data_IF_761418043431
#
_entry.id   IF_761418043431
#
_cell.length_a   1.000
_cell.length_b   1.000
_cell.length_c   1.000
_cell.angle_alpha   90.00
_cell.angle_beta   90.00
_cell.angle_gamma   90.00
#
_symmetry.space_group_name_H-M   'P 1'
#
loop_
_entity.id
_entity.type
_entity.pdbx_description
1 polymer ?
#
# COMPACT_ATOMS: atom_id res chain seq x y z
N UNK A 1 -12.38 28.03 4.64
CA UNK A 1 -11.13 27.23 5.01
C UNK A 1 -10.39 25.98 6.50
N UNK A 2 -11.90 26.22 7.43
CA UNK A 2 -11.22 25.04 8.53
C UNK A 2 -11.87 23.88 8.64
N UNK A 3 -12.57 23.52 7.14
CA UNK A 3 -12.40 22.00 7.17
C UNK A 3 -11.33 21.35 6.43
N UNK A 4 -10.95 22.33 5.20
CA UNK A 4 -9.83 21.68 4.69
C UNK A 4 -8.29 21.28 5.29
N UNK A 5 -8.24 21.86 6.38
CA UNK A 5 -6.97 21.49 7.44
C UNK A 5 -7.47 20.09 8.50
N UNK A 6 -8.48 20.17 8.61
CA UNK A 6 -9.01 19.01 9.76
C UNK A 6 -9.14 18.12 8.62
N UNK A 7 -9.16 18.01 7.13
CA UNK A 7 -9.63 16.91 6.48
C UNK A 7 -8.09 16.51 6.06
N UNK A 8 -7.04 17.08 6.04
CA UNK A 8 -5.55 16.84 5.66
C UNK A 8 -5.36 16.28 6.81
N UNK A 9 -5.49 16.87 7.95
CA UNK A 9 -4.55 16.01 9.22
C UNK A 9 -4.99 14.69 9.34
N UNK A 10 -6.57 14.51 9.19
CA UNK A 10 -6.71 13.30 9.25
C UNK A 10 -6.42 12.23 7.78
N UNK A 11 -6.59 12.94 7.07
CA UNK A 11 -5.75 11.58 5.60
C UNK A 11 -4.61 12.05 6.01
N UNK A 12 -3.64 12.65 6.53
CA UNK A 12 -2.34 12.25 7.01
C UNK A 12 -1.94 11.17 8.10
N UNK A 13 -3.19 11.67 9.18
CA UNK A 13 -2.90 10.27 10.14
C UNK A 13 -3.63 8.85 9.23
N UNK A 14 -4.77 8.67 8.70
CA UNK A 14 -4.83 7.82 7.88
C UNK A 14 -3.92 6.85 7.13
N UNK A 15 -3.24 7.57 6.40
CA UNK A 15 -2.09 7.30 5.28
C UNK A 15 -0.46 6.99 6.45
N UNK A 16 -0.32 7.17 7.18
CA UNK A 16 0.46 7.32 8.40
C UNK A 16 0.42 5.80 8.85
N UNK A 17 -0.62 5.60 9.28
CA UNK A 17 -1.79 4.60 9.63
C UNK A 17 -1.72 3.59 8.75
N UNK A 18 -2.23 3.88 7.59
CA UNK A 18 -2.03 2.47 6.57
C UNK A 18 -0.12 2.10 6.07
N UNK A 19 0.55 3.22 6.14
CA UNK A 19 1.70 3.21 5.43
C UNK A 19 2.71 2.54 6.70
N UNK A 20 2.37 2.66 7.85
CA UNK A 20 2.96 2.14 9.10
C UNK A 20 2.86 1.28 9.60
N UNK A 21 1.77 0.36 8.75
CA UNK A 21 0.82 -1.04 9.32
C UNK A 21 1.60 -2.05 8.25
N UNK A 22 2.48 -1.65 7.42
CA UNK A 22 2.87 -2.49 6.45
C UNK A 22 4.45 -3.08 7.16
N UNK A 23 4.07 -4.12 7.68
CA UNK A 23 5.58 -4.71 8.53
C UNK A 23 6.39 -5.39 7.52
N UNK A 24 7.83 -5.02 7.98
CA UNK A 24 8.97 -5.90 7.14
C UNK A 24 9.14 -6.84 8.26
N UNK A 25 9.11 -8.11 7.26
CA UNK A 25 9.52 -9.07 7.35
C UNK A 25 10.77 -8.68 7.91
N UNK A 26 11.48 -8.93 9.06
CA UNK A 26 12.93 -8.86 9.87
C UNK A 26 13.28 -10.31 9.77
N UNK A 27 14.56 -11.42 9.50
CA UNK A 27 14.35 -12.08 9.92
C UNK A 27 15.46 -12.15 11.57
N UNK A 28 14.13 -12.53 11.97
CA UNK A 28 15.00 -12.07 13.53
C UNK A 28 15.52 -13.63 14.30
N UNK A 29 16.55 -13.65 14.22
CA UNK A 29 17.14 -14.62 15.01
C UNK A 29 17.11 -14.33 16.90
N UNK A 30 16.49 -15.25 17.12
CA UNK A 30 15.75 -15.58 18.76
C UNK A 30 16.85 -15.23 19.39
N UNK A 31 16.58 -14.08 20.26
CA UNK A 31 17.24 -13.60 21.66
C UNK A 31 16.43 -13.49 22.83
N UNK A 32 16.39 -14.29 23.91
CA UNK A 32 15.65 -14.70 25.02
C UNK A 32 14.87 -13.11 25.29
N UNK A 33 13.64 -12.67 25.88
CA UNK A 33 13.42 -11.42 26.63
C UNK A 33 13.95 -10.92 27.73
N UNK A 34 14.51 -9.55 27.93
CA UNK A 34 14.89 -9.64 29.59
C UNK A 34 13.79 -8.73 29.99
N UNK A 35 13.30 -9.12 31.46
CA UNK A 35 12.16 -8.77 32.39
C UNK A 35 12.50 -7.18 32.10
N UNK A 36 11.20 -6.15 31.43
CA UNK A 36 11.16 -5.12 30.95
C UNK A 36 10.79 -4.61 29.86
N UNK A 37 10.97 -5.37 28.62
CA UNK A 37 9.79 -5.07 27.47
C UNK A 37 8.59 -5.37 27.10
N UNK A 38 7.91 -4.12 26.49
CA UNK A 38 6.56 -4.28 25.80
C UNK A 38 6.93 -5.85 24.87
N UNK A 39 5.83 -6.57 25.36
CA UNK A 39 5.61 -7.55 24.75
C UNK A 39 4.55 -7.45 23.23
N UNK A 40 5.31 -6.93 22.34
CA UNK A 40 4.80 -6.84 21.38
C UNK A 40 4.11 -8.11 20.37
N UNK A 41 3.39 -8.05 20.89
CA UNK A 41 2.55 -9.70 20.53
C UNK A 41 2.43 -9.56 18.74
N UNK A 42 3.78 -10.17 18.35
CA UNK A 42 3.38 -10.11 16.44
C UNK A 42 2.29 -10.99 16.08
N UNK A 43 1.63 -10.66 15.37
CA UNK A 43 0.11 -10.66 15.36
C UNK A 43 -0.79 -9.81 15.53
N UNK A 44 -0.32 -8.37 15.82
CA UNK A 44 -1.56 -7.46 14.86
C UNK A 44 -1.90 -7.99 13.48
N UNK A 45 -2.82 -8.51 13.16
CA UNK A 45 -3.58 -8.57 12.22
C UNK A 45 -4.56 -7.41 12.01
N UNK A 46 -3.96 -6.31 10.98
CA UNK A 46 -4.93 -5.26 10.95
C UNK A 46 -6.50 -5.56 10.07
N UNK A 47 -7.45 -5.24 11.33
CA UNK A 47 -8.70 -5.70 10.19
C UNK A 47 -9.23 -4.86 9.20
N UNK A 48 -8.39 -4.84 8.10
CA UNK A 48 -8.64 -4.50 6.90
C UNK A 48 -10.17 -5.49 6.63
N UNK A 49 -11.12 -4.79 7.41
CA UNK A 49 -11.91 -5.61 7.18
C UNK A 49 -11.74 -7.33 6.56
N UNK A 50 -11.58 -7.71 7.44
CA UNK A 50 -10.82 -9.08 7.33
C UNK A 50 -12.69 -10.13 7.43
N UNK A 51 -12.89 -10.51 6.43
CA UNK A 51 -13.54 -11.16 5.95
C UNK A 51 -12.65 -12.26 5.96
N UNK A 52 -12.19 -13.42 6.42
CA UNK A 52 -11.47 -14.75 6.72
C UNK A 52 -11.15 -15.07 5.53
N UNK A 53 -12.42 -14.76 4.39
CA UNK A 53 -12.74 -14.99 2.92
C UNK A 53 -11.86 -14.31 1.83
N UNK A 54 -11.63 -13.12 2.29
CA UNK A 54 -11.12 -12.17 1.47
C UNK A 54 -9.59 -12.42 0.61
N UNK A 55 -8.96 -12.17 2.16
CA UNK A 55 -7.83 -12.69 2.34
C UNK A 55 -7.07 -13.60 1.43
N UNK A 56 -7.76 -15.22 1.85
CA UNK A 56 -7.46 -16.14 0.87
C UNK A 56 -7.99 -16.08 -0.14
N UNK A 57 -8.78 -15.11 -1.12
CA UNK A 57 -9.38 -15.11 -2.71
C UNK A 57 -8.22 -14.33 -2.87
N UNK A 58 -7.67 -13.78 -2.43
CA UNK A 58 -6.49 -12.75 -2.77
C UNK A 58 -4.62 -13.13 -2.93
N UNK A 59 -4.73 -14.47 -2.50
CA UNK A 59 -3.41 -15.55 -2.13
C UNK A 59 -2.48 -14.08 -1.08
N UNK A 60 -3.42 -13.59 -0.03
CA UNK A 60 -2.95 -12.63 1.35
C UNK A 60 -1.78 -13.33 1.48
N UNK A 61 -1.58 -14.66 2.12
CA UNK A 61 -0.47 -15.12 2.66
C UNK A 61 0.60 -15.61 1.36
N UNK A 62 0.40 -15.02 0.09
CA UNK A 62 1.46 -15.72 -0.43
C UNK A 62 2.53 -14.28 -0.46
N UNK A 63 3.86 -14.56 -0.71
CA UNK A 63 4.88 -12.92 -1.08
C UNK A 63 5.11 -12.96 -2.27
N UNK A 64 5.00 -11.53 -2.30
CA UNK A 64 5.47 -11.45 -3.70
C UNK A 64 6.19 -10.66 -4.08
N UNK A 65 6.69 -10.54 -5.87
CA UNK A 65 7.79 -10.61 -6.01
C UNK A 65 8.00 -9.03 -6.87
N UNK A 66 8.74 -8.17 -6.08
CA UNK A 66 8.99 -6.69 -6.85
C UNK A 66 9.45 -6.47 -7.75
N UNK A 67 10.73 -7.08 -8.28
CA UNK A 67 11.06 -6.76 -9.50
C UNK A 67 9.82 -7.54 -10.62
N UNK A 68 9.53 -8.86 -10.43
CA UNK A 68 8.36 -9.29 -11.38
C UNK A 68 7.51 -8.24 -11.52
N UNK A 69 6.86 -7.58 -10.54
CA UNK A 69 5.75 -6.26 -10.58
C UNK A 69 6.05 -4.92 -11.46
N UNK A 70 6.97 -4.22 -10.58
CA UNK A 70 7.99 -2.99 -11.10
C UNK A 70 9.01 -2.91 -11.61
N UNK A 71 9.52 -4.06 -12.00
CA UNK A 71 10.95 -4.19 -12.55
C UNK A 71 10.74 -3.84 -14.36
N UNK A 72 11.87 -3.44 -14.91
CA UNK A 72 11.78 -3.24 -16.15
C UNK A 72 11.47 -4.58 -16.86
N UNK A 73 11.59 -5.68 -16.47
CA UNK A 73 11.04 -6.94 -17.23
C UNK A 73 10.37 -7.53 -16.60
N UNK A 74 9.48 -7.84 -16.78
CA UNK A 74 8.45 -8.86 -16.03
C UNK A 74 8.23 -10.30 -15.75
N UNK A 75 9.53 -10.34 -15.83
CA UNK A 75 10.14 -12.14 -16.00
C UNK A 75 11.40 -11.84 -14.44
N UNK A 76 11.52 -12.29 -13.17
CA UNK A 76 12.18 -12.16 -12.38
C UNK A 76 13.85 -13.08 -12.94
N UNK A 77 14.94 -12.52 -13.10
CA UNK A 77 15.92 -13.80 -13.60
C UNK A 77 16.51 -14.29 -12.61
N UNK A 78 16.35 -14.03 -11.54
CA UNK A 78 17.04 -14.78 -10.25
C UNK A 78 16.26 -15.57 -9.88
N UNK A 79 14.80 -15.47 -9.84
CA UNK A 79 13.96 -16.34 -9.06
C UNK A 79 12.35 -17.11 -10.21
N UNK A 80 12.74 -16.57 -11.42
CA UNK A 80 12.03 -16.81 -12.59
C UNK A 80 10.43 -16.48 -12.50
N UNK A 81 10.65 -15.89 -11.29
CA UNK A 81 8.99 -15.14 -10.87
C UNK A 81 8.39 -14.10 -12.16
N UNK A 82 6.95 -14.76 -12.21
CA UNK A 82 6.33 -13.78 -13.49
C UNK A 82 5.59 -12.99 -12.80
N UNK A 83 5.07 -11.66 -13.90
CA UNK A 83 3.91 -10.67 -13.52
C UNK A 83 2.45 -11.66 -12.80
N UNK A 84 2.72 -12.94 -13.60
CA UNK A 84 1.28 -13.14 -13.54
C UNK A 84 0.99 -14.32 -12.60
N UNK A 85 2.43 -14.72 -12.28
CA UNK A 85 2.69 -15.63 -10.90
C UNK A 85 2.44 -14.88 -9.28
N UNK A 86 2.68 -13.61 -9.57
CA UNK A 86 2.01 -12.90 -8.33
C UNK A 86 0.72 -13.09 -7.96
N UNK A 87 0.56 -12.37 -6.66
CA UNK A 87 -0.43 -13.13 -5.96
C UNK A 87 -1.17 -12.00 -6.39
N UNK A 88 -2.61 -12.02 -6.35
CA UNK A 88 -3.74 -11.40 -6.53
C UNK A 88 -3.81 -9.61 -5.73
N UNK A 89 -3.71 -9.93 -4.70
CA UNK A 89 -3.48 -8.57 -3.83
C UNK A 89 -2.47 -7.62 -4.33
N UNK A 90 -1.31 -7.81 -4.59
CA UNK A 90 -0.16 -7.22 -5.50
C UNK A 90 -0.14 -6.74 -6.56
N UNK A 91 -1.53 -7.64 -7.55
CA UNK A 91 -1.97 -6.43 -8.82
C UNK A 91 -2.46 -6.03 -8.77
N UNK A 92 -3.70 -6.47 -7.66
CA UNK A 92 -4.56 -5.09 -7.17
C UNK A 92 -3.95 -3.64 -6.84
N UNK A 93 -3.12 -3.71 -6.43
CA UNK A 93 -2.00 -2.69 -5.61
C UNK A 93 -1.34 -1.96 -6.62
N UNK A 94 -0.77 -3.13 -7.65
CA UNK A 94 -0.44 -2.62 -9.11
C UNK A 94 -0.97 -1.63 -9.99
N UNK A 95 -2.14 -2.59 -9.99
CA UNK A 95 -3.38 -2.01 -11.42
C UNK A 95 -3.70 -0.28 -10.38
N UNK A 96 -3.91 -0.06 -8.94
CA UNK A 96 -4.59 1.01 -8.45
C UNK A 96 -3.36 1.97 -8.39
N UNK A 97 -2.00 1.98 -8.11
CA UNK A 97 -1.14 2.28 -8.40
C UNK A 97 -0.87 2.91 -9.47
N UNK A 98 -0.72 2.68 -10.73
CA UNK A 98 -0.59 2.73 -12.36
C UNK A 98 -1.94 3.70 -12.33
N UNK A 99 -3.35 3.48 -12.16
CA UNK A 99 -4.44 4.19 -12.52
C UNK A 99 -4.27 5.08 -11.40
N UNK A 100 -3.73 5.44 -10.07
CA UNK A 100 -3.70 6.94 -9.45
C UNK A 100 -2.72 7.23 -10.03
N UNK A 101 -1.78 7.37 -10.57
CA UNK A 101 -0.50 7.58 -11.23
C UNK A 101 -1.12 8.43 -12.57
N UNK A 102 -1.62 7.87 -13.21
CA UNK A 102 -2.28 8.31 -14.71
C UNK A 102 -3.67 9.35 -13.91
N UNK A 103 -4.32 8.84 -13.22
CA UNK A 103 -5.13 9.95 -12.28
C UNK A 103 -4.62 11.21 -11.73
N UNK A 104 -3.32 11.08 -10.98
CA UNK A 104 -2.76 12.42 -10.71
C UNK A 104 -2.26 13.41 -11.24
N UNK A 105 -1.59 12.79 -12.87
CA UNK A 105 -1.46 13.93 -13.84
C UNK A 105 -2.68 14.49 -14.32
N UNK A 106 -3.98 14.13 -14.53
CA UNK A 106 -5.05 14.76 -15.06
C UNK A 106 -5.43 15.80 -13.95
N UNK A 107 -5.45 15.07 -12.70
CA UNK A 107 -6.20 15.92 -11.74
C UNK A 107 -5.27 16.94 -11.49
N UNK A 108 -3.56 17.17 -11.97
CA UNK A 108 -2.83 18.31 -12.06
C UNK A 108 -3.12 19.57 -13.08
N UNK A 109 -3.69 18.82 -13.74
CA UNK A 109 -4.18 19.81 -14.95
C UNK A 109 -5.75 20.36 -15.23
N UNK A 110 -6.33 19.06 -14.92
CA UNK A 110 -8.05 20.02 -14.86
C UNK A 110 -8.71 20.54 -13.22
N UNK A 111 -7.92 20.24 -12.32
CA UNK A 111 -7.96 21.07 -11.18
C UNK A 111 -7.31 22.63 -11.52
N UNK A 112 -6.28 23.07 -11.77
CA UNK A 112 -6.43 24.41 -12.24
C UNK A 112 -6.82 24.95 -13.54
N UNK A 113 -7.18 24.24 -14.31
CA UNK A 113 -7.69 24.64 -15.39
C UNK A 113 -9.52 25.03 -15.66
N UNK A 114 -10.21 24.16 -14.52
CA UNK A 114 -11.45 24.32 -13.54
C UNK A 114 -11.28 25.72 -12.89
N UNK A 115 -10.59 26.03 -12.11
CA UNK A 115 -10.68 26.82 -10.78
C UNK A 115 -10.22 28.34 -11.56
N UNK A 116 -9.37 28.09 -12.68
CA UNK A 116 -9.39 29.36 -14.54
C UNK A 116 -10.79 29.45 -14.91
N UNK A 117 -11.33 28.70 -15.36
CA UNK A 117 -12.55 28.69 -15.93
C UNK A 117 -13.60 29.42 -15.64
N UNK A 118 -13.97 29.35 -13.98
CA UNK A 118 -14.94 29.16 -13.20
C UNK A 118 -14.72 30.41 -12.71
N UNK A 119 -13.23 30.90 -11.89
CA UNK A 119 -13.17 31.94 -10.99
C UNK A 119 -11.98 32.88 -11.49
N UNK A 120 -11.79 32.36 -12.39
CA UNK A 120 -10.57 33.49 -13.30
C UNK A 120 -10.97 34.49 -13.51
N UNK A 121 -11.99 34.89 -13.23
CA UNK A 121 -12.71 36.73 -14.10
C UNK A 121 -12.73 37.11 -12.90
#
# INVERSE_FOLDING_TARGET
MRKLRNAAIAAAAATALTLGATSVATAETYVPPREGDIVVTEGSSIPVGSSEGLGDNLNGQNEADGRALFGSSKVNPETGATFDGQPAWAKLLYGLTVTGAIGSVIGLIVGPLYNFIVHGQ
#
